data_IF_424383135763
#
_entry.id   IF_424383135763
#
_cell.length_a   1.000
_cell.length_b   1.000
_cell.length_c   1.000
_cell.angle_alpha   90.00
_cell.angle_beta   90.00
_cell.angle_gamma   90.00
#
_symmetry.space_group_name_H-M   'P 1'
#
loop_
_entity.id
_entity.type
_entity.pdbx_description
1 polymer ?
#
# COMPACT_ATOMS: atom_id res chain seq x y z
N UNK A 1 -0.02 25.40 -8.11
CA UNK A 1 -0.26 24.64 -9.10
C UNK A 1 -1.36 23.07 -8.31
N UNK A 2 -2.30 22.51 -9.53
CA UNK A 2 -3.35 22.03 -8.68
C UNK A 2 -2.52 20.32 -8.49
N UNK A 3 -2.76 19.11 -7.63
CA UNK A 3 -1.94 18.12 -7.66
C UNK A 3 -3.12 16.93 -8.69
N UNK A 4 -2.42 16.68 -9.97
CA UNK A 4 -2.69 15.95 -10.59
C UNK A 4 -2.40 14.21 -10.31
N UNK A 5 -3.47 13.18 -10.46
CA UNK A 5 -3.36 11.82 -10.36
C UNK A 5 -4.26 11.41 -10.89
N UNK A 6 -4.42 9.99 -10.97
CA UNK A 6 -5.67 9.06 -11.67
C UNK A 6 -6.83 9.59 -11.48
N UNK A 7 -7.75 9.58 -12.31
CA UNK A 7 -8.91 10.12 -12.45
C UNK A 7 -9.08 11.85 -12.34
N UNK A 8 -7.78 12.42 -12.61
CA UNK A 8 -7.38 13.71 -13.06
C UNK A 8 -8.28 14.19 -14.62
N UNK A 9 -8.49 15.51 -14.71
CA UNK A 9 -8.84 15.80 -16.27
C UNK A 9 -8.55 17.27 -16.36
N UNK A 10 -8.20 17.07 -17.85
CA UNK A 10 -8.34 18.47 -18.27
C UNK A 10 -7.16 19.41 -18.75
N UNK A 11 -6.63 21.05 -18.88
CA UNK A 11 -5.81 20.99 -19.61
C UNK A 11 -4.56 20.96 -19.24
N UNK A 12 -4.27 20.96 -17.78
CA UNK A 12 -3.46 20.39 -17.02
C UNK A 12 -2.76 19.46 -17.15
N UNK A 13 -3.77 18.34 -17.26
CA UNK A 13 -3.00 16.86 -17.29
C UNK A 13 -3.15 16.16 -18.90
N UNK A 14 -3.30 17.24 -20.00
CA UNK A 14 -2.84 17.48 -20.98
C UNK A 14 -1.60 17.89 -21.08
N UNK A 15 -1.20 19.05 -20.91
CA UNK A 15 0.14 19.54 -20.41
C UNK A 15 1.23 18.87 -19.90
N UNK A 16 0.61 17.93 -18.74
CA UNK A 16 1.48 16.55 -18.07
C UNK A 16 2.07 15.94 -19.57
N UNK A 17 0.81 14.80 -19.96
CA UNK A 17 1.27 14.29 -21.08
C UNK A 17 2.10 14.66 -22.15
N UNK A 18 2.01 15.97 -22.52
CA UNK A 18 2.84 16.36 -23.32
C UNK A 18 4.33 16.65 -22.89
N UNK A 19 4.57 17.08 -21.36
CA UNK A 19 5.77 17.00 -20.70
C UNK A 19 6.35 15.89 -21.06
N UNK A 20 5.74 14.62 -20.49
CA UNK A 20 6.17 12.92 -20.25
C UNK A 20 6.21 12.59 -21.48
N UNK A 21 5.81 13.08 -22.70
CA UNK A 21 5.51 12.68 -24.31
C UNK A 21 4.40 10.92 -24.22
N UNK A 22 3.74 11.17 -23.46
CA UNK A 22 2.56 10.16 -23.61
C UNK A 22 1.51 10.67 -25.07
N UNK A 23 1.45 9.53 -25.56
CA UNK A 23 0.11 9.55 -26.55
C UNK A 23 -0.87 8.80 -26.85
N UNK A 24 -1.88 9.18 -27.38
CA UNK A 24 -2.32 11.00 -27.31
C UNK A 24 -2.44 11.79 -26.03
N UNK A 25 -2.47 12.38 -25.74
CA UNK A 25 -2.61 14.08 -24.45
C UNK A 25 -3.84 14.19 -24.86
N UNK A 26 -4.94 13.26 -24.04
CA UNK A 26 -6.07 12.94 -24.11
C UNK A 26 -7.01 13.93 -22.89
N UNK A 27 -6.07 14.31 -22.06
CA UNK A 27 -6.42 15.43 -20.89
C UNK A 27 -6.72 14.20 -19.89
N UNK A 28 -6.91 13.38 -19.98
CA UNK A 28 -7.43 12.05 -18.96
C UNK A 28 -6.02 11.67 -18.42
N UNK A 29 -5.73 11.69 -16.79
CA UNK A 29 -5.27 11.06 -16.40
C UNK A 29 -5.93 9.66 -15.84
N UNK A 30 -5.11 8.82 -17.04
CA UNK A 30 -5.59 7.36 -16.58
C UNK A 30 -4.02 6.64 -16.68
N UNK A 31 -4.47 4.91 -16.54
CA UNK A 31 -3.07 3.93 -16.07
C UNK A 31 -1.89 4.58 -16.84
N UNK A 32 -1.78 4.97 -18.15
CA UNK A 32 -0.92 5.06 -19.33
C UNK A 32 -0.01 6.31 -18.02
N UNK A 33 -0.99 7.63 -18.66
CA UNK A 33 -0.14 9.06 -17.46
C UNK A 33 0.75 8.68 -15.95
N UNK A 34 -0.30 7.76 -15.41
CA UNK A 34 -0.02 7.02 -14.06
C UNK A 34 1.38 6.50 -14.32
N UNK A 35 1.71 5.76 -15.38
CA UNK A 35 2.69 5.07 -15.24
C UNK A 35 4.01 5.75 -15.77
N UNK A 36 3.93 7.32 -17.00
CA UNK A 36 4.92 7.83 -17.21
C UNK A 36 4.97 8.89 -15.80
N UNK A 37 4.10 9.22 -15.67
CA UNK A 37 4.68 9.87 -13.81
C UNK A 37 5.40 8.94 -13.16
N UNK A 38 4.85 7.85 -13.00
CA UNK A 38 6.40 6.96 -12.10
C UNK A 38 7.75 6.99 -12.74
N UNK A 39 7.52 6.63 -14.25
CA UNK A 39 8.65 6.51 -14.69
C UNK A 39 9.45 7.93 -14.63
N UNK A 40 9.22 8.72 -14.63
CA UNK A 40 9.24 10.68 -14.57
C UNK A 40 10.18 10.64 -13.53
N UNK A 41 9.21 10.06 -12.01
CA UNK A 41 9.44 10.43 -10.79
C UNK A 41 10.73 9.51 -10.40
N UNK A 42 10.96 7.84 -10.83
CA UNK A 42 12.13 7.16 -10.69
C UNK A 42 13.68 7.53 -11.48
N UNK A 43 13.02 8.19 -12.32
CA UNK A 43 14.54 8.93 -13.62
C UNK A 43 14.94 9.76 -12.26
N UNK A 44 14.24 10.31 -11.64
CA UNK A 44 14.63 11.82 -11.39
C UNK A 44 14.88 11.47 -9.95
N UNK A 45 14.84 10.41 -9.23
CA UNK A 45 15.11 10.02 -7.28
C UNK A 45 14.01 10.73 -6.64
N UNK A 46 12.64 11.17 -7.18
CA UNK A 46 11.20 11.25 -6.88
C UNK A 46 11.20 9.98 -6.45
N UNK A 47 9.41 10.05 -5.50
CA UNK A 47 8.92 9.08 -5.21
C UNK A 47 7.96 8.71 -6.36
N UNK A 48 8.21 7.84 -6.78
CA UNK A 48 7.38 7.07 -8.00
C UNK A 48 6.19 6.78 -7.77
N UNK A 49 4.75 7.36 -6.96
CA UNK A 49 4.05 7.46 -6.54
C UNK A 49 2.64 7.67 -7.18
N UNK A 50 3.29 8.11 -8.43
CA UNK A 50 1.94 8.23 -9.94
C UNK A 50 1.36 9.85 -9.45
N UNK A 51 1.79 10.33 -8.78
CA UNK A 51 0.63 11.78 -8.52
C UNK A 51 1.60 13.12 -8.80
N UNK A 52 1.31 13.55 -9.11
CA UNK A 52 2.25 15.11 -9.55
C UNK A 52 1.46 16.64 -8.56
N UNK A 53 2.74 16.31 -7.68
CA UNK A 53 2.64 17.36 -6.42
C UNK A 53 3.37 18.21 -7.01
N UNK A 54 3.71 18.99 -6.05
CA UNK A 54 4.63 20.61 -6.79
C UNK A 54 6.03 19.95 -6.61
N UNK A 55 6.83 19.19 -5.91
CA UNK A 55 7.52 18.55 -6.56
C UNK A 55 7.78 17.75 -7.77
N UNK A 56 7.22 16.79 -7.90
CA UNK A 56 7.19 16.45 -9.16
C UNK A 56 7.23 17.61 -10.67
N UNK A 57 6.08 18.89 -9.96
CA UNK A 57 6.19 20.05 -10.82
C UNK A 57 7.08 20.45 -10.82
N UNK A 58 8.25 20.83 -9.97
CA UNK A 58 9.29 21.70 -10.02
C UNK A 58 10.60 20.65 -10.93
N UNK A 59 10.37 19.39 -10.75
CA UNK A 59 11.24 18.40 -10.88
C UNK A 59 10.74 18.48 -12.56
N UNK A 60 9.67 18.39 -13.26
CA UNK A 60 9.35 18.62 -14.58
C UNK A 60 9.70 19.47 -15.34
N UNK A 61 9.42 20.66 -14.83
CA UNK A 61 9.78 22.14 -15.01
C UNK A 61 11.37 22.22 -15.21
N UNK A 62 12.28 21.80 -14.09
CA UNK A 62 13.30 22.22 -14.41
C UNK A 62 13.97 20.94 -15.56
N UNK A 63 13.71 20.03 -15.31
CA UNK A 63 14.04 18.85 -16.32
C UNK A 63 13.54 19.34 -18.19
N UNK A 64 12.43 20.51 -18.17
CA UNK A 64 12.18 20.38 -19.27
C UNK A 64 12.57 21.99 -20.27
N UNK A 65 13.49 22.28 -19.49
CA UNK A 65 14.47 23.61 -20.17
C UNK A 65 15.78 23.31 -20.63
N UNK A 66 16.35 23.60 -21.78
CA UNK A 66 17.23 22.93 -22.53
C UNK A 66 17.09 21.73 -23.23
N UNK A 67 17.36 21.65 -24.78
CA UNK A 67 17.85 20.85 -25.59
C UNK A 67 18.66 21.23 -25.36
N UNK A 68 20.53 20.62 -26.37
CA UNK A 68 21.60 20.89 -26.48
C UNK A 68 22.64 21.32 -25.94
N UNK A 69 23.51 20.60 -26.14
CA UNK A 69 24.82 20.70 -25.80
C UNK A 69 25.76 19.28 -24.94
N UNK A 70 26.80 18.82 -25.05
CA UNK A 70 27.36 17.70 -24.83
C UNK A 70 28.29 18.20 -23.66
N UNK A 71 29.05 17.07 -23.52
CA UNK A 71 30.55 17.63 -22.06
C UNK A 71 30.49 16.28 -21.19
N UNK A 72 31.26 15.14 -21.39
CA UNK A 72 31.87 14.42 -21.19
C UNK A 72 32.62 14.94 -19.34
N UNK A 73 32.35 13.92 -18.82
CA UNK A 73 33.15 13.85 -17.27
C UNK A 73 32.62 12.88 -16.57
N UNK A 74 34.40 11.59 -16.49
CA UNK A 74 34.53 10.68 -15.79
C UNK A 74 34.78 11.00 -14.51
N UNK A 75 34.79 10.74 -13.66
CA UNK A 75 35.76 10.52 -12.35
C UNK A 75 34.98 9.60 -10.97
N UNK A 76 35.00 9.03 -10.97
CA UNK A 76 34.97 8.32 -9.71
C UNK A 76 36.24 8.71 -8.67
N UNK A 77 36.19 8.78 -7.70
CA UNK A 77 37.00 7.73 -6.92
C UNK A 77 36.15 6.89 -5.61
N UNK A 78 36.84 5.31 -5.36
CA UNK A 78 36.58 4.70 -4.18
C UNK A 78 36.33 4.77 -2.90
N UNK A 79 36.39 3.72 -1.57
CA UNK A 79 35.98 3.86 -0.43
C UNK A 79 36.59 4.27 0.76
N UNK A 80 36.25 4.76 1.85
CA UNK A 80 36.57 4.20 2.90
C UNK A 80 35.72 4.12 4.62
N UNK A 81 35.51 3.18 4.70
CA UNK A 81 35.74 2.94 6.06
C UNK A 81 36.78 3.15 7.56
N UNK A 82 36.16 3.90 8.07
CA UNK A 82 37.25 3.36 9.71
C UNK A 82 35.72 2.89 10.88
N UNK A 83 36.53 1.83 11.30
CA UNK A 83 35.89 1.24 12.98
C UNK A 83 35.80 1.95 14.35
N UNK A 84 35.38 1.65 14.97
CA UNK A 84 34.12 1.64 15.55
C UNK A 84 34.45 2.08 17.25
N UNK A 85 33.27 2.40 18.00
CA UNK A 85 33.19 2.45 19.48
C UNK A 85 32.31 3.99 20.18
N UNK A 86 31.40 3.59 20.63
CA UNK A 86 30.77 4.42 21.91
C UNK A 86 29.79 5.15 21.90
N UNK A 87 28.67 4.81 22.38
CA UNK A 87 27.85 5.21 23.17
C UNK A 87 26.98 6.50 23.54
N UNK A 88 25.97 6.73 22.89
CA UNK A 88 24.94 7.29 23.23
C UNK A 88 24.03 7.83 21.89
N UNK A 89 23.25 6.42 22.04
CA UNK A 89 22.01 6.71 20.80
C UNK A 89 21.31 8.10 21.25
N UNK A 90 20.79 8.56 20.13
CA UNK A 90 19.32 9.80 20.53
C UNK A 90 18.39 9.19 20.83
N UNK A 91 17.52 9.51 21.23
CA UNK A 91 16.28 8.67 21.73
C UNK A 91 15.37 8.87 20.37
N UNK A 92 14.16 7.52 20.69
CA UNK A 92 13.71 7.50 19.35
C UNK A 92 12.66 8.43 18.68
N UNK A 93 13.13 8.74 17.23
CA UNK A 93 12.12 9.83 16.21
C UNK A 93 11.07 8.94 16.37
N UNK A 94 10.02 9.84 16.27
CA UNK A 94 8.89 9.71 15.73
C UNK A 94 8.56 9.73 14.66
N UNK A 95 8.27 8.46 13.43
CA UNK A 95 8.01 8.66 12.07
C UNK A 95 9.24 8.61 11.22
N UNK A 96 10.12 7.54 11.16
CA UNK A 96 11.19 6.79 10.67
C UNK A 96 10.38 5.63 9.65
N UNK A 97 10.32 5.50 8.49
CA UNK A 97 10.03 4.33 7.48
C UNK A 97 10.69 3.07 8.11
N UNK A 98 9.89 1.60 7.81
CA UNK A 98 10.36 0.57 8.66
C UNK A 98 12.00 0.06 7.52
N UNK A 99 12.59 -0.29 7.52
CA UNK A 99 13.62 -0.93 7.24
C UNK A 99 13.37 -2.35 6.36
N UNK A 100 14.17 -2.64 5.53
CA UNK A 100 14.17 -3.97 4.72
C UNK A 100 14.70 -4.77 6.10
N UNK A 101 15.83 -4.90 6.67
CA UNK A 101 16.57 -5.62 7.55
C UNK A 101 15.57 -5.42 8.96
N UNK A 102 14.85 -4.67 9.19
CA UNK A 102 13.36 -4.51 10.33
C UNK A 102 11.88 -5.52 9.85
N UNK A 103 11.97 -5.48 8.83
CA UNK A 103 10.88 -6.17 8.07
C UNK A 103 11.29 -7.46 7.63
N UNK A 104 12.42 -8.11 7.42
CA UNK A 104 13.11 -9.39 7.16
C UNK A 104 13.30 -10.19 8.57
N UNK A 105 13.73 -9.17 9.77
CA UNK A 105 13.66 -9.77 11.02
C UNK A 105 12.17 -9.74 11.50
N UNK A 106 11.43 -9.65 11.10
CA UNK A 106 10.00 -9.72 11.88
C UNK A 106 9.34 -10.57 11.17
N UNK A 107 9.55 -10.52 9.31
CA UNK A 107 8.84 -11.77 8.50
C UNK A 107 9.96 -12.63 7.85
N UNK A 108 9.97 -14.01 9.23
CA UNK A 108 10.98 -14.61 8.84
C UNK A 108 11.04 -15.51 8.06
N UNK A 109 9.80 -15.91 7.03
CA UNK A 109 9.52 -16.73 6.23
C UNK A 109 9.54 -16.32 5.00
N UNK A 110 9.21 -15.35 4.55
CA UNK A 110 8.96 -14.70 3.28
C UNK A 110 10.50 -14.41 2.65
N UNK A 111 10.83 -14.71 1.11
CA UNK A 111 11.40 -14.95 0.40
C UNK A 111 12.25 -12.94 0.68
N UNK A 112 13.36 -12.83 0.82
CA UNK A 112 14.18 -11.63 0.94
C UNK A 112 13.22 -10.67 -0.31
N UNK A 113 13.91 -10.92 -1.50
CA UNK A 113 12.99 -10.23 -2.63
C UNK A 113 11.84 -9.94 -3.03
N UNK A 114 10.53 -10.73 -2.49
CA UNK A 114 9.01 -10.40 -2.18
C UNK A 114 9.28 -9.21 -1.12
N UNK A 115 9.95 -9.14 0.01
CA UNK A 115 9.50 -7.70 1.05
C UNK A 115 10.25 -6.67 0.32
N UNK A 116 11.52 -6.68 -0.56
CA UNK A 116 11.97 -5.39 -0.95
C UNK A 116 10.89 -5.63 -1.98
N UNK A 117 10.29 -6.11 -2.77
CA UNK A 117 9.60 -5.62 -3.56
C UNK A 117 8.53 -4.98 -3.24
N UNK A 118 7.98 -5.08 -1.53
CA UNK A 118 6.44 -4.69 -0.84
C UNK A 118 6.76 -3.25 0.04
N UNK A 119 8.25 -3.48 0.78
CA UNK A 119 8.37 -2.28 0.84
C UNK A 119 8.41 -1.21 0.55
N UNK A 120 8.37 -0.51 -0.07
CA UNK A 120 8.22 1.13 -0.61
C UNK A 120 6.69 1.38 -0.62
N UNK A 121 5.61 0.44 -0.79
CA UNK A 121 4.14 0.46 -0.81
C UNK A 121 3.45 0.41 0.71
N UNK A 122 3.86 -0.56 0.99
CA UNK A 122 3.96 -0.82 2.75
C UNK A 122 4.30 0.64 3.66
N UNK A 123 5.42 1.21 3.34
CA UNK A 123 5.66 2.53 4.08
C UNK A 123 5.06 3.57 3.74
N UNK A 124 4.49 3.57 2.09
CA UNK A 124 3.81 4.48 1.81
C UNK A 124 2.47 4.51 2.34
N UNK A 125 1.66 3.32 2.66
CA UNK A 125 0.66 3.14 2.65
C UNK A 125 0.47 3.61 4.82
N UNK A 126 1.49 2.60 5.35
CA UNK A 126 1.95 3.42 6.59
C UNK A 126 1.77 4.57 6.95
N UNK A 127 2.19 5.65 6.22
CA UNK A 127 2.33 6.96 6.94
C UNK A 127 1.35 7.80 5.94
N UNK A 128 0.16 7.02 4.92
CA UNK A 128 -0.97 7.88 4.64
C UNK A 128 -2.00 7.63 5.78
N UNK A 129 -1.61 6.47 6.60
CA UNK A 129 -3.07 5.92 7.44
C UNK A 129 -2.52 6.60 9.35
N UNK A 130 -1.45 7.37 8.93
CA UNK A 130 -0.89 7.58 10.57
C UNK A 130 -0.52 6.44 11.45
N UNK A 131 0.49 4.89 10.79
CA UNK A 131 0.82 4.07 11.25
C UNK A 131 2.47 4.17 11.47
N UNK A 132 2.58 5.35 12.42
CA UNK A 132 3.86 5.36 11.93
C UNK A 132 3.96 5.63 14.09
N UNK A 133 3.81 5.41 15.32
CA UNK A 133 3.81 4.82 16.41
C UNK A 133 4.50 3.79 16.29
N UNK A 134 5.65 2.79 17.11
CA UNK A 134 6.08 2.04 17.41
C UNK A 134 4.99 1.00 17.51
N UNK A 135 4.20 1.01 18.60
CA UNK A 135 2.86 -0.05 18.73
C UNK A 135 1.77 -0.17 17.55
N UNK A 136 1.85 1.63 16.73
CA UNK A 136 0.65 0.99 15.71
C UNK A 136 1.81 0.33 14.54
N UNK A 137 2.77 0.46 14.42
CA UNK A 137 3.68 -0.73 13.15
C UNK A 137 3.99 -1.77 13.63
N UNK A 138 3.55 -2.38 14.80
CA UNK A 138 4.20 -3.37 15.33
C UNK A 138 2.60 -4.54 15.35
N UNK A 139 2.18 -3.61 15.66
CA UNK A 139 0.41 -4.38 15.71
C UNK A 139 0.24 -4.52 13.84
N UNK A 140 0.25 -3.64 13.03
CA UNK A 140 -0.33 -3.54 11.91
C UNK A 140 0.40 -4.72 11.10
N UNK A 141 1.43 -4.91 11.16
CA UNK A 141 2.35 -5.46 10.30
C UNK A 141 2.49 -6.91 11.23
N UNK A 142 1.93 -7.12 12.29
CA UNK A 142 1.53 -8.94 12.87
C UNK A 142 0.27 -8.98 12.13
N UNK A 143 -0.58 -8.05 12.23
CA UNK A 143 -1.51 -8.69 11.38
C UNK A 143 -2.14 -9.19 9.93
N UNK A 144 -1.00 -8.15 9.31
CA UNK A 144 -0.62 -8.26 8.10
C UNK A 144 -0.17 -9.66 7.76
N UNK A 145 1.03 -10.05 8.27
CA UNK A 145 2.12 -11.55 8.59
C UNK A 145 1.19 -12.28 8.68
N UNK A 146 0.14 -12.25 9.39
CA UNK A 146 -0.86 -13.28 10.00
C UNK A 146 -1.60 -13.77 8.54
N UNK A 147 -2.60 -12.79 8.02
CA UNK A 147 -3.30 -12.78 6.93
C UNK A 147 -3.14 -13.31 6.05
N UNK A 148 -1.82 -12.74 5.50
CA UNK A 148 -1.27 -12.95 4.30
C UNK A 148 -0.13 -14.00 4.36
N UNK A 149 -0.17 -15.03 5.61
CA UNK A 149 1.13 -15.46 5.22
C UNK A 149 2.56 -14.92 5.24
N UNK A 150 2.75 -13.83 5.92
CA UNK A 150 4.16 -12.97 5.47
C UNK A 150 3.93 -12.65 4.19
N UNK A 151 3.11 -12.01 3.39
CA UNK A 151 2.88 -12.16 1.94
C UNK A 151 2.46 -12.58 1.01
N UNK A 152 2.46 -13.98 1.62
CA UNK A 152 2.53 -15.16 0.52
C UNK A 152 1.03 -15.33 -0.30
N UNK A 153 0.08 -15.16 0.56
CA UNK A 153 -0.94 -14.83 -0.40
C UNK A 153 -1.94 -13.13 -0.23
N UNK A 154 -2.07 -12.90 -1.13
CA UNK A 154 -2.28 -11.68 -1.16
C UNK A 154 -3.85 -11.19 -1.87
N UNK A 155 -4.02 -12.41 -2.32
CA UNK A 155 -5.59 -12.72 -2.66
C UNK A 155 -6.57 -13.87 -1.94
N UNK A 156 -7.73 -14.02 -1.84
CA UNK A 156 -8.23 -14.96 -1.51
C UNK A 156 -7.96 -16.34 -2.15
N UNK A 157 -7.50 -17.38 -1.46
CA UNK A 157 -7.66 -18.56 -2.91
C UNK A 157 -9.18 -19.25 -2.87
N UNK A 158 -9.51 -19.72 -4.19
CA UNK A 158 -10.34 -20.09 -4.26
C UNK A 158 -10.94 -19.72 -6.14
N UNK A 159 -11.43 -20.66 -6.57
CA UNK A 159 -12.31 -20.33 -7.76
C UNK A 159 -13.74 -19.76 -7.95
N UNK A 160 -14.19 -19.43 -9.33
CA UNK A 160 -15.62 -18.32 -9.05
C UNK A 160 -16.76 -19.23 -8.35
N UNK A 161 -16.53 -20.59 -8.23
CA UNK A 161 -17.95 -21.28 -7.39
C UNK A 161 -17.44 -20.99 -6.64
N UNK A 162 -16.26 -21.22 -6.00
CA UNK A 162 -16.00 -21.10 -4.49
C UNK A 162 -16.84 -20.05 -3.59
N UNK A 163 -16.31 -18.82 -4.40
CA UNK A 163 -16.88 -17.45 -3.94
C UNK A 163 -18.31 -17.31 -4.09
N UNK A 164 -18.89 -17.72 -5.51
CA UNK A 164 -20.18 -17.67 -5.67
C UNK A 164 -21.20 -18.25 -4.26
N UNK A 165 -20.71 -19.75 -4.00
CA UNK A 165 -21.07 -20.43 -2.63
C UNK A 165 -20.48 -19.49 -1.37
N UNK A 166 -19.71 -19.00 -0.74
CA UNK A 166 -19.18 -18.21 0.44
C UNK A 166 -19.74 -16.74 0.53
N UNK A 167 -20.28 -15.91 -0.78
CA UNK A 167 -19.82 -14.91 -0.67
C UNK A 167 -21.14 -14.19 -1.49
N UNK A 168 -22.09 -14.88 -2.26
CA UNK A 168 -23.22 -14.19 -2.97
C UNK A 168 -24.32 -14.49 -2.59
N UNK A 169 -25.43 -13.64 -2.83
CA UNK A 169 -26.17 -13.63 -2.65
C UNK A 169 -27.31 -14.63 -2.47
N UNK A 170 -27.00 -15.77 -4.13
CA UNK A 170 -27.30 -16.76 -4.03
C UNK A 170 -26.51 -17.93 -3.68
N UNK A 171 -25.72 -17.52 -2.91
CA UNK A 171 -24.71 -19.18 -2.42
C UNK A 171 -25.53 -19.11 -1.32
N UNK A 172 -24.57 -20.25 -0.09
CA UNK A 172 -24.61 -20.73 1.05
C UNK A 172 -24.76 -19.51 2.57
N UNK A 173 -24.34 -18.57 2.06
CA UNK A 173 -23.91 -17.55 3.11
C UNK A 173 -24.83 -16.39 2.78
N UNK A 174 -26.45 -16.43 2.77
CA UNK A 174 -27.03 -14.90 2.21
C UNK A 174 -27.18 -14.04 3.16
N UNK A 175 -26.93 -13.76 4.69
CA UNK A 175 -26.79 -13.45 5.79
C UNK A 175 -25.21 -12.62 5.58
N UNK A 176 -24.05 -13.31 5.12
CA UNK A 176 -22.88 -13.19 4.91
C UNK A 176 -22.63 -11.95 3.79
N UNK A 177 -23.36 -12.54 2.44
CA UNK A 177 -23.41 -11.57 1.34
C UNK A 177 -24.21 -10.48 1.62
N UNK A 178 -25.16 -10.23 2.80
CA UNK A 178 -25.64 -8.80 2.93
C UNK A 178 -25.25 -8.08 3.75
N UNK A 179 -24.66 -8.69 4.95
CA UNK A 179 -22.85 -7.96 5.10
C UNK A 179 -22.33 -7.50 4.67
N UNK A 180 -21.52 -8.26 3.41
CA UNK A 180 -21.16 -7.85 2.72
C UNK A 180 -21.16 -6.66 1.53
N UNK A 181 -22.48 -6.33 1.53
CA UNK A 181 -23.05 -5.58 0.44
C UNK A 181 -23.23 -6.31 -0.99
N UNK A 182 -23.05 -7.36 -1.15
CA UNK A 182 -22.87 -8.25 -2.18
C UNK A 182 -24.51 -9.06 -2.42
N UNK A 183 -25.24 -8.04 -3.02
CA UNK A 183 -26.68 -8.18 -2.99
C UNK A 183 -27.45 -8.47 -4.70
N UNK A 184 -26.28 -8.23 -5.78
CA UNK A 184 -26.23 -9.14 -7.01
C UNK A 184 -25.74 -9.90 -6.84
N UNK A 185 -26.49 -11.27 -7.77
CA UNK A 185 -25.99 -12.30 -8.41
C UNK A 185 -24.74 -12.37 -8.71
N UNK A 186 -23.60 -12.79 -8.63
CA UNK A 186 -21.62 -12.69 -9.54
C UNK A 186 -21.46 -11.96 -8.05
N UNK A 187 -21.44 -10.81 -7.20
CA UNK A 187 -20.82 -9.88 -6.58
C UNK A 187 -20.17 -10.44 -5.49
N UNK A 188 -20.50 -12.23 -5.39
CA UNK A 188 -19.57 -12.75 -4.35
C UNK A 188 -18.05 -13.31 -4.94
N UNK A 189 -18.12 -13.11 -6.50
CA UNK A 189 -16.91 -13.89 -7.01
C UNK A 189 -16.46 -12.37 -7.52
N UNK A 190 -16.85 -11.32 -7.88
CA UNK A 190 -16.69 -9.83 -7.94
C UNK A 190 -15.60 -9.08 -7.10
N UNK A 191 -16.09 -10.01 -5.90
CA UNK A 191 -15.62 -9.06 -4.83
C UNK A 191 -14.76 -10.23 -3.78
N UNK A 192 -14.03 -11.15 -3.85
CA UNK A 192 -13.48 -11.75 -2.92
C UNK A 192 -12.04 -11.28 -2.33
N UNK A 193 -11.79 -11.62 -1.07
CA UNK A 193 -10.66 -11.11 0.22
C UNK A 193 -9.52 -10.65 -1.27
N UNK A 194 -9.11 -8.99 -1.04
CA UNK A 194 -7.45 -9.28 -1.60
C UNK A 194 -7.07 -7.91 -0.97
N UNK A 195 -5.75 -7.94 -1.25
CA UNK A 195 -4.81 -7.51 -0.35
C UNK A 195 -4.34 -8.35 1.31
N UNK A 196 -3.04 -8.16 1.75
CA UNK A 196 -2.74 -8.79 2.86
C UNK A 196 -3.87 -8.98 3.97
N UNK A 197 -4.56 -7.81 3.93
CA UNK A 197 -6.11 -7.94 5.12
C UNK A 197 -6.98 -8.25 4.94
N UNK A 198 -6.64 -8.74 3.84
CA UNK A 198 -8.29 -9.52 3.21
C UNK A 198 -9.46 -8.80 2.87
N UNK A 199 -9.45 -6.91 2.19
CA UNK A 199 -10.88 -6.43 1.99
C UNK A 199 -12.01 -7.04 0.81
N UNK A 200 -12.71 -7.54 1.66
CA UNK A 200 -13.62 -8.45 0.91
C UNK A 200 -15.48 -7.78 0.91
N UNK A 201 -15.76 -7.77 -0.12
CA UNK A 201 -17.21 -7.41 -0.25
C UNK A 201 -17.67 -6.05 -0.88
N UNK A 202 -18.65 -6.01 -1.92
CA UNK A 202 -18.82 -4.55 -2.57
C UNK A 202 -19.43 -3.68 -1.61
N UNK A 203 -19.33 -3.59 -0.26
CA UNK A 203 -19.30 -2.14 0.86
C UNK A 203 -17.72 -1.84 0.67
N UNK A 204 -17.16 -2.43 0.74
CA UNK A 204 -15.56 -2.04 1.56
C UNK A 204 -14.88 -1.86 0.13
N UNK A 205 -15.11 -2.44 -0.91
CA UNK A 205 -14.67 -1.83 -2.39
C UNK A 205 -14.91 -0.64 -2.38
N UNK A 206 -16.32 -0.02 -2.63
CA UNK A 206 -17.34 1.06 -2.72
C UNK A 206 -16.47 2.11 -1.59
N UNK A 207 -16.23 1.64 -0.52
CA UNK A 207 -16.37 2.75 1.07
C UNK A 207 -14.39 2.81 0.35
N UNK A 208 -13.38 1.73 0.26
CA UNK A 208 -12.38 2.04 0.45
C UNK A 208 -12.08 2.74 -0.71
N UNK A 209 -12.73 2.30 -2.19
CA UNK A 209 -12.52 3.11 -3.13
C UNK A 209 -12.76 4.47 -3.25
N UNK A 210 -13.64 5.39 -2.67
CA UNK A 210 -14.07 6.54 -2.24
C UNK A 210 -13.06 6.89 -1.19
N UNK A 211 -12.40 6.51 -0.51
CA UNK A 211 -11.09 6.83 0.26
C UNK A 211 -10.09 6.95 -0.61
N UNK A 212 -9.89 6.19 -1.28
CA UNK A 212 -8.36 6.47 -1.96
C UNK A 212 -8.60 7.17 -3.62
N UNK A 213 -9.96 7.50 -3.69
CA UNK A 213 -10.15 8.40 -5.18
C UNK A 213 -10.15 7.13 -6.13
N UNK A 214 -10.52 6.00 -6.17
CA UNK A 214 -10.19 5.13 -6.77
C UNK A 214 -11.70 4.16 -7.41
N UNK A 215 -12.41 3.83 -8.62
CA UNK A 215 -13.20 3.14 -8.79
C UNK A 215 -13.10 1.57 -8.65
N UNK A 216 -12.87 1.29 -7.37
CA UNK A 216 -13.13 -0.30 -6.94
C UNK A 216 -14.18 -0.79 -7.39
N UNK A 217 -15.20 -0.52 -7.22
CA UNK A 217 -16.69 -1.04 -7.44
C UNK A 217 -16.63 -1.64 -8.96
N UNK A 218 -16.14 -0.95 -9.98
CA UNK A 218 -16.19 -1.34 -11.50
C UNK A 218 -14.66 -1.82 -11.84
N UNK A 219 -13.58 -1.54 -11.04
CA UNK A 219 -12.37 -2.15 -11.06
C UNK A 219 -11.72 -3.06 -9.82
N UNK A 220 -12.64 -3.73 -9.25
CA UNK A 220 -11.96 -4.84 -7.95
C UNK A 220 -10.60 -5.32 -8.34
N UNK A 221 -10.12 -5.35 -9.45
CA UNK A 221 -9.14 -6.10 -9.52
C UNK A 221 -8.10 -5.38 -9.26
N UNK A 222 -8.29 -4.21 -9.18
CA UNK A 222 -6.87 -3.15 -8.97
C UNK A 222 -6.52 -3.07 -7.21
N UNK A 223 -7.50 -4.29 -6.66
CA UNK A 223 -6.90 -4.02 -4.96
C UNK A 223 -5.92 -5.78 -5.17
N UNK A 224 -5.45 -6.02 -6.11
CA UNK A 224 -4.08 -6.72 -6.94
C UNK A 224 -3.02 -6.33 -6.83
N UNK A 225 -3.24 -5.00 -7.11
CA UNK A 225 -2.01 -4.75 -7.10
C UNK A 225 -1.12 -4.17 -6.26
N UNK A 226 0.27 -4.08 -5.65
CA UNK A 226 0.77 -3.86 -4.48
C UNK A 226 0.21 -2.73 -3.79
N UNK A 227 0.47 -1.36 -4.51
CA UNK A 227 0.07 -0.06 -4.37
C UNK A 227 -1.50 0.10 -3.24
N UNK A 228 -2.57 -0.45 -4.24
CA UNK A 228 -3.44 -0.58 -4.03
C UNK A 228 -3.97 -1.44 -2.84
N UNK A 229 -3.24 -2.35 -3.05
CA UNK A 229 -3.67 -3.56 -1.97
C UNK A 229 -2.81 -3.26 -0.14
N UNK A 230 -1.93 -2.82 -0.03
CA UNK A 230 -1.44 -1.89 1.10
C UNK A 230 -2.11 -0.85 1.46
N UNK A 231 -2.50 0.39 0.57
CA UNK A 231 -3.47 1.52 0.63
C UNK A 231 -4.63 0.68 1.37
N UNK A 232 -5.71 -0.02 0.30
CA UNK A 232 -6.49 -0.39 0.99
C UNK A 232 -6.59 -1.36 2.27
N UNK A 233 -5.51 -1.85 2.97
CA UNK A 233 -5.05 -2.74 4.08
C UNK A 233 -5.03 -1.37 5.02
N UNK A 234 -4.50 -0.26 5.17
CA UNK A 234 -4.17 0.63 5.97
C UNK A 234 -5.66 1.48 5.89
N UNK A 235 -6.39 1.67 4.88
CA UNK A 235 -7.60 2.09 5.10
C UNK A 235 -8.25 1.12 5.92
N UNK A 236 -8.50 -0.17 5.70
CA UNK A 236 -9.02 -0.93 6.30
C UNK A 236 -9.39 -0.80 7.91
N UNK A 237 -7.23 -0.56 8.21
CA UNK A 237 -7.06 -0.06 9.12
C UNK A 237 -7.62 1.23 10.29
N UNK A 238 -7.34 1.96 9.36
CA UNK A 238 -7.54 3.54 9.67
C UNK A 238 -9.17 3.66 10.01
N UNK A 239 -10.04 3.03 9.19
CA UNK A 239 -11.00 3.33 9.08
C UNK A 239 -11.94 2.58 10.31
N UNK A 240 -11.74 1.89 10.93
CA UNK A 240 -11.97 0.84 12.25
C UNK A 240 -11.59 1.55 13.65
N UNK A 241 -10.55 2.28 13.41
CA UNK A 241 -10.47 2.83 14.52
C UNK A 241 -9.07 2.17 15.25
N UNK A 242 -8.05 1.33 14.63
CA UNK A 242 -7.47 0.63 15.12
C UNK A 242 -5.95 1.22 15.47
N UNK A 243 -6.09 2.19 15.50
CA UNK A 243 -4.69 2.98 15.71
C UNK A 243 -4.85 2.93 17.24
N UNK A 244 -6.01 3.58 17.41
CA UNK A 244 -6.45 3.80 18.82
C UNK A 244 -6.21 2.70 19.89
N UNK A 245 -6.78 1.62 19.30
CA UNK A 245 -6.13 0.47 20.25
C UNK A 245 -5.40 -0.22 20.27
N UNK A 246 -4.32 0.10 19.12
CA UNK A 246 -3.11 -0.31 18.95
C UNK A 246 -1.73 0.86 19.91
N UNK A 247 -2.22 1.81 19.97
CA UNK A 247 -1.50 3.37 21.18
C UNK A 247 -1.98 2.93 22.50
N UNK A 248 -2.71 1.96 22.65
CA UNK A 248 -2.87 1.46 23.72
C UNK A 248 -2.66 0.42 24.45
N UNK A 249 -2.05 -0.52 23.11
CA UNK A 249 -1.15 -1.94 23.39
C UNK A 249 -2.29 -3.14 23.60
N UNK A 250 -3.58 -2.75 23.47
CA UNK A 250 -4.47 -3.70 23.76
C UNK A 250 -4.60 -4.60 22.29
N UNK A 251 -3.80 -5.27 21.87
CA UNK A 251 -3.39 -6.28 20.50
C UNK A 251 -4.62 -7.50 20.71
N UNK A 252 -5.57 -7.71 21.88
CA UNK A 252 -6.67 -8.40 21.91
C UNK A 252 -7.87 -7.38 20.87
N UNK A 253 -8.25 -6.23 21.50
CA UNK A 253 -8.98 -5.29 20.86
C UNK A 253 -8.32 -5.11 19.30
N UNK A 254 -7.17 -4.82 18.62
CA UNK A 254 -6.55 -5.27 17.16
C UNK A 254 -7.42 -6.08 16.70
N UNK A 255 -6.70 -7.54 17.01
CA UNK A 255 -6.97 -8.65 16.68
C UNK A 255 -8.79 -9.07 16.69
N UNK A 256 -9.31 -8.58 17.48
CA UNK A 256 -11.05 -8.91 17.40
C UNK A 256 -11.52 -7.77 16.29
N UNK A 257 -10.98 -6.77 16.18
CA UNK A 257 -11.72 -5.56 14.92
C UNK A 257 -11.52 -6.56 13.79
N UNK A 258 -10.26 -6.94 13.43
CA UNK A 258 -9.78 -7.72 12.13
C UNK A 258 -10.32 -9.16 12.03
N UNK A 259 -10.06 -9.74 12.46
CA UNK A 259 -11.17 -11.14 12.86
C UNK A 259 -12.23 -11.44 12.83
N UNK A 260 -13.21 -10.05 13.68
CA UNK A 260 -14.26 -10.86 14.04
C UNK A 260 -14.15 -11.24 15.26
N UNK A 261 -12.71 -11.87 15.91
CA UNK A 261 -12.66 -12.83 17.58
C UNK A 261 -11.25 -13.17 17.65
N UNK A 262 -10.63 -13.92 18.22
CA UNK A 262 -9.58 -14.07 18.42
C UNK A 262 -9.33 -15.33 18.40
N UNK A 263 -9.67 -16.02 17.40
CA UNK A 263 -9.06 -17.51 16.58
C UNK A 263 -8.05 -17.13 16.01
N UNK A 264 -6.76 -17.87 16.11
CA UNK A 264 -5.68 -17.67 15.84
C UNK A 264 -4.66 -16.61 16.39
N UNK A 265 -5.31 -15.94 17.72
CA UNK A 265 -4.94 -14.91 18.74
C UNK A 265 -2.93 -15.26 18.61
N UNK A 266 -2.94 -16.59 19.55
CA UNK A 266 -1.60 -16.78 19.76
C UNK A 266 -0.46 -17.17 18.51
N UNK A 267 -0.90 -17.36 17.35
CA UNK A 267 0.14 -17.06 15.83
C UNK A 267 0.37 -15.69 15.88
N UNK A 268 -0.93 -14.66 15.88
CA UNK A 268 -0.57 -12.99 15.64
C UNK A 268 0.22 -12.59 16.91
N UNK A 269 -0.13 -13.10 17.92
CA UNK A 269 0.90 -12.52 19.35
C UNK A 269 2.73 -12.42 19.11
N UNK A 270 2.76 -14.06 18.74
CA UNK A 270 3.69 -14.43 18.10
C UNK A 270 4.79 -12.81 16.79
N UNK A 271 4.05 -12.85 16.01
CA UNK A 271 4.66 -11.55 15.30
C UNK A 271 4.58 -10.51 15.64
N UNK A 272 3.26 -10.19 17.18
CA UNK A 272 3.61 -9.15 17.66
C UNK A 272 4.70 -8.71 18.02
N UNK A 273 5.05 -9.76 19.12
CA UNK A 273 5.75 -9.31 19.98
C UNK A 273 7.29 -9.39 19.49
N UNK A 274 7.34 -10.04 18.22
CA UNK A 274 8.56 -9.69 17.35
C UNK A 274 8.62 -8.74 17.35
N UNK A 275 8.06 -7.78 16.33
CA UNK A 275 7.20 -6.39 15.97
C UNK A 275 8.18 -5.38 16.64
N UNK A 276 7.81 -5.62 18.18
CA UNK A 276 7.72 -4.77 19.56
C UNK A 276 9.49 -4.92 19.53
N UNK A 277 9.93 -6.01 19.34
CA UNK A 277 11.71 -6.17 19.49
C UNK A 277 12.13 -5.78 18.66
N UNK A 278 11.97 -6.00 17.16
CA UNK A 278 12.76 -4.93 16.40
C UNK A 278 12.44 -3.87 15.90
N UNK A 279 11.59 -2.84 16.65
CA UNK A 279 11.06 -1.63 16.17
C UNK A 279 11.11 -1.05 17.62
#
# INVERSE_FOLDING_TARGET
MSTLRIGSKGPEVERLQRLLNVKPPDGDFGPKTAAAVREFQQSHGLVADGVVGPKTWEAIEKGGVTGGGGGSGSTTPTPAEPTPGGTDGPAPQPGSSITIQQLRAIFTQAPLKKLEGYLPYLNSAMTEAQINTKLRKSAFLAQLAHESLEFVYMKEQGGRSYFMRMYDITGNRPKKARELGNLTPGDGARYPGRGPIQVTGKNNYRDCGKALGLDLVNHPELVETPSIAFRASAWFWRSRGINEAADRGDFKRVTRIINGGLTHYEDRLKYYNRALKVL
#
